data_IF_468485614562
#
_entry.id   IF_468485614562
#
_cell.length_a   1.000
_cell.length_b   1.000
_cell.length_c   1.000
_cell.angle_alpha   90.00
_cell.angle_beta   90.00
_cell.angle_gamma   90.00
#
_symmetry.space_group_name_H-M   'P 1'
#
loop_
_entity.id
_entity.type
_entity.pdbx_description
1 polymer ?
#
# COMPACT_ATOMS: atom_id res chain seq x y z
N UNK A 1 -4.80 6.54 -14.62
CA UNK A 1 -5.63 5.32 -14.19
C UNK A 1 -6.05 5.32 -12.62
N UNK A 2 -7.15 4.37 -12.40
CA UNK A 2 -7.44 5.18 -10.66
C UNK A 2 -6.75 4.36 -9.89
N UNK A 3 -6.05 3.88 -9.03
CA UNK A 3 -5.27 3.46 -8.24
C UNK A 3 -5.50 3.41 -6.73
N UNK A 4 -5.29 2.60 -5.90
CA UNK A 4 -5.48 2.42 -4.49
C UNK A 4 -4.22 1.89 -3.82
N UNK A 5 -4.02 2.37 -2.96
CA UNK A 5 -2.12 2.19 -2.49
C UNK A 5 -2.57 1.56 -1.03
N UNK A 6 -2.23 0.81 -0.61
CA UNK A 6 -2.70 0.32 0.84
C UNK A 6 -1.34 -0.11 1.63
N UNK A 7 -1.39 0.58 2.96
CA UNK A 7 -0.14 0.97 3.62
C UNK A 7 1.07 1.62 3.22
N UNK A 8 0.52 2.49 2.62
CA UNK A 8 1.63 3.02 1.51
C UNK A 8 2.75 2.53 0.37
N UNK A 9 2.44 1.30 0.56
CA UNK A 9 3.36 0.13 -0.38
C UNK A 9 2.48 -0.64 -1.27
N UNK A 10 1.00 -1.51 -1.30
CA UNK A 10 0.86 -2.01 -1.98
C UNK A 10 -0.30 -0.89 -2.85
N UNK A 11 0.42 -0.95 -4.35
CA UNK A 11 -0.53 -0.42 -5.51
C UNK A 11 -1.50 -1.91 -5.92
N UNK A 12 -2.69 -1.11 -6.27
CA UNK A 12 -3.88 -2.21 -7.11
C UNK A 12 -4.52 -1.26 -7.59
N UNK A 13 -4.92 -1.73 -9.40
CA UNK A 13 -6.05 -0.92 -10.31
C UNK A 13 -7.20 -1.10 -9.98
N UNK A 14 -7.64 -2.15 -9.28
CA UNK A 14 -8.72 -2.58 -9.76
C UNK A 14 -9.83 -2.83 -7.47
N UNK A 15 -10.70 -2.37 -7.57
CA UNK A 15 -11.09 -2.18 -6.17
C UNK A 15 -11.74 -3.55 -5.69
N UNK A 16 -11.93 -4.33 -6.77
CA UNK A 16 -12.09 -5.74 -5.74
C UNK A 16 -11.21 -6.32 -5.22
N UNK A 17 -9.89 -6.05 -5.62
CA UNK A 17 -8.55 -6.90 -5.21
C UNK A 17 -8.40 -6.38 -4.06
N UNK A 18 -8.31 -5.31 -3.64
CA UNK A 18 -8.23 -4.26 -2.62
C UNK A 18 -9.15 -4.93 -1.73
N UNK A 19 -11.00 -5.15 -1.81
CA UNK A 19 -11.68 -5.48 -0.90
C UNK A 19 -11.66 -7.16 -0.56
N UNK A 20 -10.92 -7.90 -1.63
CA UNK A 20 -10.56 -9.19 -1.87
C UNK A 20 -9.45 -9.78 -0.51
N UNK A 21 -8.05 -8.37 -0.42
CA UNK A 21 -7.07 -8.69 0.17
C UNK A 21 -7.82 -8.34 1.61
N UNK A 22 -8.67 -7.40 1.93
CA UNK A 22 -9.14 -6.89 3.48
C UNK A 22 -9.94 -7.89 3.91
N UNK A 23 -11.06 -8.58 3.10
CA UNK A 23 -11.65 -9.75 3.72
C UNK A 23 -11.09 -10.33 4.10
N UNK A 24 -9.39 -11.28 3.11
CA UNK A 24 -8.70 -12.21 3.60
C UNK A 24 -7.96 -11.99 4.55
N UNK A 25 -7.61 -10.54 4.84
CA UNK A 25 -6.92 -10.25 6.21
C UNK A 25 -7.77 -10.48 7.59
N UNK A 26 -8.73 -9.59 7.71
CA UNK A 26 -10.24 -10.14 8.47
C UNK A 26 -10.11 -11.24 8.88
N UNK A 27 -10.65 -11.84 7.54
CA UNK A 27 -11.51 -13.45 8.10
C UNK A 27 -10.32 -14.69 8.25
N UNK A 28 -9.11 -14.70 7.91
CA UNK A 28 -8.55 -15.80 7.44
C UNK A 28 -6.51 -15.47 7.72
N UNK A 29 -6.85 -13.80 8.53
CA UNK A 29 -5.35 -14.00 9.24
C UNK A 29 -5.75 -13.99 10.65
N UNK A 30 -4.28 -14.79 11.48
CA UNK A 30 -4.60 -14.61 12.60
C UNK A 30 -3.75 -13.60 13.34
N UNK A 31 -4.43 -12.31 14.17
CA UNK A 31 -3.22 -11.60 14.60
C UNK A 31 -2.06 -12.29 15.45
N UNK A 32 -1.03 -12.10 15.70
CA UNK A 32 -0.22 -12.62 16.78
C UNK A 32 -1.01 -12.00 18.12
N UNK A 33 -0.89 -12.94 18.91
CA UNK A 33 -0.93 -12.48 20.02
C UNK A 33 -1.26 -11.57 21.30
N UNK A 34 -0.48 -10.43 20.27
CA UNK A 34 0.35 -9.14 21.08
C UNK A 34 -0.77 -8.03 19.95
N UNK A 35 -1.59 -8.31 19.35
CA UNK A 35 -2.10 -7.37 18.79
C UNK A 35 -3.39 -8.04 18.58
N UNK A 36 -4.50 -6.78 18.71
CA UNK A 36 -5.77 -7.25 18.71
C UNK A 36 -6.73 -6.02 18.30
N UNK A 37 -6.10 -5.49 17.10
CA UNK A 37 -7.00 -4.59 16.11
C UNK A 37 -6.25 -4.79 14.71
N UNK A 38 -6.98 -4.84 13.44
CA UNK A 38 -6.51 -4.90 12.60
C UNK A 38 -6.52 -3.43 11.89
N UNK A 39 -5.37 -2.67 11.53
CA UNK A 39 -5.31 -1.32 11.17
C UNK A 39 -4.95 -1.55 9.33
N UNK A 40 -5.79 -1.09 8.45
CA UNK A 40 -5.28 -0.38 7.29
C UNK A 40 -5.41 0.83 6.71
N UNK A 41 -4.06 1.61 5.65
CA UNK A 41 -4.24 2.89 5.29
C UNK A 41 -4.76 2.77 3.67
N UNK A 42 -5.24 3.07 3.18
CA UNK A 42 -5.80 3.08 2.04
C UNK A 42 -5.94 4.79 1.47
N UNK A 43 -4.88 5.09 0.75
CA UNK A 43 -4.63 5.95 -0.16
C UNK A 43 -5.92 5.67 -2.04
N UNK A 44 -6.08 6.62 -2.03
CA UNK A 44 -7.12 6.42 -3.73
C UNK A 44 -5.98 7.90 -4.31
N UNK A 45 -5.68 7.27 -5.81
CA UNK A 45 -5.53 8.23 -6.75
C UNK A 45 -5.22 7.50 -8.01
N UNK A 46 -4.22 8.40 -8.76
CA UNK A 46 -3.56 8.00 -10.17
C UNK A 46 -2.33 7.62 -10.19
N UNK A 47 -2.24 6.21 -11.10
CA UNK A 47 -0.56 6.13 -10.94
C UNK A 47 0.17 6.95 -12.35
N UNK A 48 0.97 7.38 -12.35
CA UNK A 48 1.86 8.00 -13.30
C UNK A 48 3.28 7.07 -13.58
N UNK A 49 2.82 5.83 -14.45
CA UNK A 49 3.77 5.09 -14.61
C UNK A 49 5.25 5.71 -15.62
N UNK A 50 5.22 6.76 -16.50
CA UNK A 50 6.51 7.22 -16.86
C UNK A 50 7.03 8.17 -16.19
N UNK A 51 6.71 8.95 -14.64
CA UNK A 51 7.54 9.37 -13.57
C UNK A 51 7.52 8.32 -12.15
N UNK A 52 7.03 7.32 -12.79
CA UNK A 52 7.20 6.47 -11.57
C UNK A 52 6.05 6.56 -9.90
N UNK A 53 5.58 7.17 -10.76
CA UNK A 53 4.73 7.90 -9.00
C UNK A 53 3.05 7.38 -8.98
N UNK A 54 2.96 7.66 -7.57
CA UNK A 54 1.43 7.78 -7.73
C UNK A 54 0.82 8.82 -7.00
N UNK A 55 -0.03 9.75 -7.70
CA UNK A 55 -0.26 10.70 -6.89
C UNK A 55 -1.54 10.29 -6.43
N UNK A 56 -1.74 10.94 -4.67
CA UNK A 56 -3.16 10.71 -4.19
C UNK A 56 -4.11 11.72 -4.49
N UNK A 57 -5.70 11.29 -4.15
CA UNK A 57 -6.40 12.21 -5.05
C UNK A 57 -6.08 13.81 -3.65
N UNK A 58 -5.77 13.71 -3.18
CA UNK A 58 -5.72 14.95 -2.06
C UNK A 58 -4.45 15.73 -3.07
N UNK A 59 -3.73 15.09 -4.10
CA UNK A 59 -2.51 15.64 -4.56
C UNK A 59 -1.31 15.67 -3.74
N UNK A 60 -0.99 14.34 -3.31
CA UNK A 60 0.24 13.79 -2.74
C UNK A 60 0.74 13.05 -3.61
N UNK A 61 2.38 13.51 -4.19
CA UNK A 61 3.28 12.43 -4.98
C UNK A 61 4.20 11.10 -3.85
N UNK A 62 3.39 10.11 -4.28
CA UNK A 62 4.42 8.70 -3.41
C UNK A 62 5.30 8.38 -4.56
N UNK A 63 6.61 7.68 -4.25
CA UNK A 63 7.50 7.41 -5.27
C UNK A 63 7.24 5.81 -5.36
N UNK A 64 6.61 5.07 -6.38
CA UNK A 64 6.72 3.75 -6.34
C UNK A 64 7.85 2.72 -7.01
N UNK A 65 9.02 3.38 -7.18
CA UNK A 65 10.13 2.91 -7.17
C UNK A 65 10.76 2.89 -5.64
N UNK A 66 11.12 2.03 -5.01
CA UNK A 66 12.07 2.51 -3.81
C UNK A 66 13.44 2.31 -4.77
N UNK A 67 14.07 3.41 -3.98
CA UNK A 67 15.57 3.95 -4.46
C UNK A 67 16.23 3.01 -2.91
N UNK A 68 17.12 2.19 -3.26
CA UNK A 68 17.79 1.70 -2.06
C UNK A 68 18.30 2.28 -0.87
N UNK A 69 18.34 3.62 -1.17
CA UNK A 69 18.06 4.93 0.13
C UNK A 69 17.36 5.23 1.24
N UNK A 70 16.05 4.24 0.67
CA UNK A 70 15.00 4.56 2.11
C UNK A 70 15.40 3.02 2.57
N UNK A 71 15.98 2.25 2.68
CA UNK A 71 15.83 1.25 2.90
C UNK A 71 16.32 1.14 4.58
N UNK A 72 15.14 1.10 4.92
CA UNK A 72 15.71 1.16 6.91
C UNK A 72 16.08 -0.49 7.58
N UNK A 73 15.11 -1.14 6.62
CA UNK A 73 15.23 -2.60 7.03
C UNK A 73 16.51 -3.56 6.91
N UNK A 74 17.31 -2.89 5.45
CA UNK A 74 18.76 -3.85 4.94
C UNK A 74 19.64 -3.28 5.23
N UNK A 75 19.47 -1.76 5.68
CA UNK A 75 20.70 -1.24 6.12
C UNK A 75 21.66 -2.02 7.45
N UNK A 76 21.63 -3.68 7.86
CA UNK A 76 22.15 -4.12 8.60
C UNK A 76 22.47 -5.68 8.02
N UNK A 77 22.92 -5.37 6.98
CA UNK A 77 23.94 -7.23 7.48
C UNK A 77 25.23 -6.44 6.65
#
# INVERSE_FOLDING_TARGET
MKAYMVNDYHLFTNYKEVSTLIHDVVHYTELDSRETVYSFSIKTGTVNWEKNLFITDSGDEVPLKYEEDYDMYYSAL
#
